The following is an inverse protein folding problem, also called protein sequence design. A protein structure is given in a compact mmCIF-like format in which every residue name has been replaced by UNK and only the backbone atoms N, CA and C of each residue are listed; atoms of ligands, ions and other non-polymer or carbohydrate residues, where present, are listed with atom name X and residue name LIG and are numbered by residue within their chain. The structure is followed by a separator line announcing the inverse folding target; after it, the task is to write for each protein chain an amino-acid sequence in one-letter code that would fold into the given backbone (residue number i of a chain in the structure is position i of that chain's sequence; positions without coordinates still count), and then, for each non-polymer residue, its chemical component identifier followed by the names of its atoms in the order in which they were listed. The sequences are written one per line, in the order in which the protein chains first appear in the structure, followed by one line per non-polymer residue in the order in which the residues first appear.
data_IF_050969933520
#
_entry.id   IF_050969933520
#
_cell.length_a   1.000
_cell.length_b   1.000
_cell.length_c   1.000
_cell.angle_alpha   90.00
_cell.angle_beta   90.00
_cell.angle_gamma   90.00
#
_symmetry.space_group_name_H-M   'P 1'
#
loop_
_entity.id
_entity.type
_entity.pdbx_description
1 polymer ?
#
# COMPACT_ATOMS: atom_id res chain seq x y z
N UNK A 1 39.24 -28.47 5.67
CA UNK A 1 38.60 -27.35 6.12
C UNK A 1 38.93 -26.17 5.49
N UNK A 2 38.27 -26.00 5.15
CA UNK A 2 38.84 -24.27 4.24
C UNK A 2 38.28 -23.61 5.48
N UNK A 3 39.24 -22.12 5.06
CA UNK A 3 39.83 -21.24 6.14
C UNK A 3 38.57 -20.15 5.98
N UNK A 4 38.17 -19.85 7.30
CA UNK A 4 37.12 -18.73 7.21
C UNK A 4 37.73 -17.29 6.56
N UNK A 5 36.97 -17.12 5.55
CA UNK A 5 37.40 -15.45 5.06
C UNK A 5 37.25 -14.50 5.84
N UNK A 6 38.73 -14.37 6.54
CA UNK A 6 38.93 -12.88 7.43
C UNK A 6 37.82 -11.81 6.76
N UNK A 7 37.41 -11.24 7.21
CA UNK A 7 36.22 -10.16 7.16
C UNK A 7 37.45 -8.56 6.75
N UNK A 8 38.24 -8.79 5.07
CA UNK A 8 38.34 -7.87 4.58
C UNK A 8 38.34 -7.26 3.33
N UNK A 9 37.10 -7.95 3.14
CA UNK A 9 36.12 -7.91 2.00
C UNK A 9 35.24 -6.40 2.15
N UNK A 10 35.50 -5.10 1.40
CA UNK A 10 34.72 -3.82 1.59
C UNK A 10 33.32 -4.29 1.12
N UNK A 11 32.50 -3.80 2.39
CA UNK A 11 30.85 -4.36 2.66
C UNK A 11 30.08 -3.73 1.23
N UNK A 12 29.59 -4.14 0.90
CA UNK A 12 28.96 -3.28 -0.69
C UNK A 12 27.05 -3.71 -0.15
N UNK A 13 25.77 -3.41 -1.03
CA UNK A 13 25.21 -3.51 -0.92
C UNK A 13 24.28 -4.75 -1.26
N UNK A 14 24.98 -5.34 -2.44
CA UNK A 14 25.01 -7.09 -3.13
C UNK A 14 25.47 -7.66 -2.27
N UNK A 15 26.76 -7.29 -1.43
CA UNK A 15 27.12 -8.48 -0.32
C UNK A 15 25.97 -9.62 0.16
N UNK A 16 25.97 -10.83 -0.02
CA UNK A 16 25.06 -11.93 0.43
C UNK A 16 25.47 -11.94 2.31
N UNK A 17 23.80 -12.17 2.73
CA UNK A 17 23.41 -11.74 4.24
C UNK A 17 24.28 -13.36 4.79
N UNK A 18 24.85 -14.34 4.12
CA UNK A 18 25.60 -15.89 4.69
C UNK A 18 27.17 -15.06 5.28
N UNK A 19 27.64 -13.58 5.19
CA UNK A 19 28.64 -13.36 5.30
C UNK A 19 28.70 -12.25 6.63
N UNK A 20 27.23 -12.68 6.86
CA UNK A 20 27.19 -11.51 8.46
C UNK A 20 27.61 -12.65 9.76
N UNK A 21 27.92 -12.15 11.02
CA UNK A 21 28.34 -12.78 11.93
C UNK A 21 27.11 -13.91 12.42
N UNK A 22 26.88 -14.49 12.68
CA UNK A 22 25.80 -15.34 13.47
C UNK A 22 24.87 -15.70 12.03
N UNK A 23 24.95 -15.74 10.72
CA UNK A 23 24.29 -16.07 9.64
C UNK A 23 24.86 -17.41 9.16
N UNK A 24 24.75 -18.49 9.36
CA UNK A 24 25.20 -19.67 8.71
C UNK A 24 24.51 -19.74 7.42
N UNK A 25 24.76 -20.95 6.94
CA UNK A 25 24.24 -21.24 5.32
C UNK A 25 22.73 -21.94 5.33
N UNK A 26 22.46 -22.45 6.63
CA UNK A 26 20.59 -22.77 7.04
C UNK A 26 19.99 -21.86 7.19
N UNK A 27 20.47 -20.58 7.71
CA UNK A 27 19.98 -19.27 8.18
C UNK A 27 19.74 -18.53 7.39
N UNK A 28 20.98 -18.56 6.17
CA UNK A 28 20.74 -17.53 4.71
C UNK A 28 19.34 -18.05 3.92
N UNK A 29 19.15 -19.19 3.32
CA UNK A 29 18.22 -20.00 2.99
C UNK A 29 16.88 -19.55 3.82
N UNK A 30 16.60 -19.69 5.11
CA UNK A 30 15.30 -18.86 5.50
C UNK A 30 15.32 -17.93 5.60
N UNK A 31 16.18 -16.79 5.37
CA UNK A 31 16.50 -15.35 5.29
C UNK A 31 15.74 -15.04 3.59
N UNK A 32 16.11 -16.08 2.34
CA UNK A 32 15.76 -15.90 1.25
C UNK A 32 13.97 -16.24 0.95
N UNK A 33 13.84 -16.86 2.24
CA UNK A 33 12.16 -16.80 2.37
C UNK A 33 11.09 -15.67 2.75
N UNK A 34 11.83 -15.22 3.48
CA UNK A 34 11.47 -13.77 3.56
C UNK A 34 11.95 -12.52 2.70
N UNK A 35 12.79 -12.88 1.37
CA UNK A 35 13.10 -12.34 0.23
C UNK A 35 14.55 -11.30 0.83
N UNK A 36 15.35 -12.27 1.65
CA UNK A 36 16.33 -11.01 2.05
C UNK A 36 17.61 -12.12 1.64
N UNK A 37 18.23 -11.72 1.02
CA UNK A 37 19.80 -12.25 0.21
C UNK A 37 20.54 -11.65 0.12
N UNK A 38 20.77 -10.10 0.37
CA UNK A 38 21.79 -9.27 0.53
C UNK A 38 21.78 -8.03 1.47
N UNK A 39 22.77 -7.50 2.02
CA UNK A 39 23.07 -6.68 3.02
C UNK A 39 22.03 -5.65 2.59
N UNK A 40 21.85 -4.79 1.85
CA UNK A 40 20.42 -4.31 1.36
C UNK A 40 19.31 -4.55 1.90
N UNK A 41 19.00 -6.10 1.19
CA UNK A 41 17.52 -6.73 1.51
C UNK A 41 17.26 -6.30 3.06
N UNK A 42 18.17 -6.78 3.85
CA UNK A 42 18.38 -7.11 5.21
C UNK A 42 17.99 -5.45 5.72
N UNK A 43 18.62 -4.62 5.36
CA UNK A 43 18.66 -2.95 5.75
C UNK A 43 17.26 -2.41 5.42
N UNK A 44 16.63 -3.06 4.74
CA UNK A 44 15.49 -2.58 3.62
C UNK A 44 14.00 -3.74 4.08
N UNK A 45 14.41 -4.33 5.08
CA UNK A 45 13.15 -4.93 5.72
C UNK A 45 13.05 -4.68 7.33
N UNK A 46 12.18 -3.60 6.96
CA UNK A 46 11.68 -2.48 8.06
C UNK A 46 10.55 -3.33 9.04
N UNK A 47 10.37 -2.93 10.06
CA UNK A 47 9.89 -3.45 11.52
C UNK A 47 8.45 -3.28 10.98
N UNK A 48 7.28 -3.78 11.47
CA UNK A 48 5.83 -4.11 10.93
C UNK A 48 5.63 -2.79 12.32
N UNK A 49 6.15 -3.31 13.51
CA UNK A 49 5.86 -2.59 15.35
C UNK A 49 6.73 -2.34 15.77
N UNK A 50 6.49 -1.56 17.07
CA UNK A 50 7.78 -1.42 17.85
C UNK A 50 6.96 -1.70 19.08
N UNK A 51 7.89 -2.26 20.53
CA UNK A 51 7.39 -2.55 21.47
C UNK A 51 8.06 -1.48 22.15
N UNK A 52 7.17 -0.96 22.67
CA UNK A 52 7.44 0.89 23.85
C UNK A 52 7.26 0.47 25.49
N UNK A 53 8.74 0.19 25.55
CA UNK A 53 9.57 0.06 27.13
C UNK A 53 9.23 1.48 28.45
N UNK A 54 8.97 2.11 27.18
CA UNK A 54 9.23 3.75 28.30
C UNK A 54 7.39 4.11 28.91
N UNK A 55 6.44 2.83 28.36
CA UNK A 55 5.34 3.45 28.76
C UNK A 55 4.70 1.79 29.01
N UNK A 56 5.34 1.56 30.67
CA UNK A 56 4.93 -0.12 30.79
C UNK A 56 3.58 0.33 31.62
N UNK A 57 3.02 -0.69 31.62
CA UNK A 57 1.38 -0.87 32.19
C UNK A 57 1.99 -1.35 34.18
N UNK A 58 0.73 -0.84 34.86
CA UNK A 58 1.24 -1.62 36.28
C UNK A 58 0.29 -3.23 35.69
N UNK A 59 0.64 -3.55 36.80
CA UNK A 59 0.25 -5.34 36.64
C UNK A 59 -1.23 -4.84 36.50
N UNK A 60 -2.21 -4.61 37.64
CA UNK A 60 -3.40 -4.42 37.67
C UNK A 60 -3.57 -3.82 36.17
N UNK A 61 -3.44 -2.82 35.36
CA UNK A 61 -4.01 -2.02 33.82
C UNK A 61 -3.28 -2.94 32.61
N UNK A 62 -2.62 -4.00 33.36
CA UNK A 62 -1.86 -4.82 31.84
C UNK A 62 -3.52 -5.74 31.00
N UNK A 63 -3.30 -5.17 29.84
CA UNK A 63 -4.61 -5.83 29.30
C UNK A 63 -4.58 -7.99 29.29
N UNK A 64 -5.17 -8.24 29.25
CA UNK A 64 -5.53 -9.56 29.41
C UNK A 64 -5.08 -10.11 27.37
N UNK A 65 -4.44 -11.24 27.38
CA UNK A 65 -4.65 -12.09 26.16
C UNK A 65 -3.83 -11.09 25.19
N UNK A 66 -2.97 -9.78 25.24
CA UNK A 66 -2.15 -9.13 24.59
C UNK A 66 -0.61 -8.66 24.92
N UNK A 67 0.22 -8.99 24.09
CA UNK A 67 1.57 -8.46 24.40
C UNK A 67 1.54 -7.59 24.97
N UNK A 68 2.50 -7.04 26.11
CA UNK A 68 2.43 -5.65 26.83
C UNK A 68 4.19 -5.96 27.56
N UNK A 69 3.91 -4.47 27.75
CA UNK A 69 5.15 -4.78 28.91
C UNK A 69 5.00 -4.29 30.42
N UNK A 70 5.06 -4.78 31.16
CA UNK A 70 4.98 -4.58 32.79
C UNK A 70 6.02 -4.45 33.92
N UNK A 71 5.98 -3.05 34.27
CA UNK A 71 7.37 -3.06 35.75
C UNK A 71 6.96 -3.83 36.45
N UNK A 72 7.72 -4.40 37.16
CA UNK A 72 7.62 -4.77 38.25
C UNK A 72 8.47 -5.34 39.23
N UNK A 73 8.62 -5.09 40.90
CA UNK A 73 9.92 -6.00 41.65
C UNK A 73 9.65 -6.87 41.66
N UNK A 74 10.88 -8.32 41.70
CA UNK A 74 10.57 -9.58 41.96
C UNK A 74 10.90 -9.70 43.74
N UNK A 75 9.71 -10.29 43.82
CA UNK A 75 9.77 -10.41 45.54
C UNK A 75 9.79 -11.91 45.73
N UNK A 76 10.11 -12.98 44.92
CA UNK A 76 10.24 -14.23 45.15
C UNK A 76 10.94 -15.18 44.05
N UNK A 77 11.49 -16.38 44.92
CA UNK A 77 12.10 -17.21 43.66
C UNK A 77 11.84 -18.50 44.84
N UNK A 78 10.60 -19.19 43.97
CA UNK A 78 10.37 -20.16 44.69
C UNK A 78 11.64 -21.70 44.33
N UNK A 79 12.36 -21.68 43.33
CA UNK A 79 12.74 -22.30 42.80
C UNK A 79 12.69 -23.29 41.72
N UNK A 80 13.41 -23.98 40.77
CA UNK A 80 12.74 -24.48 39.52
C UNK A 80 12.35 -26.02 39.78
N UNK A 81 10.89 -26.39 39.19
CA UNK A 81 10.43 -28.06 39.27
C UNK A 81 10.92 -28.17 38.38
N UNK A 82 11.01 -29.71 38.11
CA UNK A 82 11.07 -30.71 36.70
C UNK A 82 9.66 -31.45 36.98
N UNK A 83 8.95 -30.99 35.90
CA UNK A 83 8.15 -32.10 35.67
C UNK A 83 7.96 -32.73 34.79
N UNK A 84 6.82 -33.77 34.87
CA UNK A 84 6.42 -34.99 34.49
C UNK A 84 7.03 -35.31 32.84
N UNK A 85 7.73 -35.57 32.39
CA UNK A 85 8.54 -35.56 30.39
C UNK A 85 9.46 -34.78 30.67
N UNK A 86 10.05 -34.30 31.65
CA UNK A 86 11.38 -34.07 31.65
C UNK A 86 11.10 -32.29 31.32
N UNK A 87 10.36 -31.84 31.23
CA UNK A 87 10.25 -30.17 31.33
C UNK A 87 11.12 -29.74 32.65
N UNK A 88 11.87 -28.83 32.14
CA UNK A 88 12.19 -27.89 33.64
C UNK A 88 11.29 -26.24 33.86
N UNK A 89 10.68 -25.99 35.01
CA UNK A 89 10.04 -24.82 34.48
C UNK A 89 10.54 -23.91 35.87
N UNK A 90 10.75 -23.05 35.83
CA UNK A 90 11.30 -21.95 36.65
C UNK A 90 9.97 -20.91 36.76
N UNK A 91 9.78 -20.57 38.53
CA UNK A 91 8.96 -19.93 38.59
C UNK A 91 9.42 -18.30 39.65
N UNK A 92 8.59 -17.23 39.31
CA UNK A 92 9.00 -16.47 40.24
C UNK A 92 7.76 -15.70 40.28
N UNK A 93 8.09 -14.71 41.68
CA UNK A 93 6.67 -13.75 41.59
C UNK A 93 7.67 -12.57 41.97
N UNK A 94 6.71 -11.86 40.83
CA UNK A 94 6.77 -10.05 40.61
C UNK A 94 5.76 -9.28 41.34
N UNK A 95 5.93 -8.07 41.60
CA UNK A 95 4.59 -7.42 42.09
C UNK A 95 4.99 -5.84 42.17
N UNK A 96 4.16 -5.29 42.01
CA UNK A 96 3.96 -3.71 42.46
C UNK A 96 3.29 -3.48 43.39
N UNK A 97 2.97 -1.75 43.73
CA UNK A 97 2.53 -1.66 45.41
C UNK A 97 0.79 -2.21 45.01
N UNK A 98 0.36 -2.26 44.11
CA UNK A 98 -1.17 -2.98 44.52
C UNK A 98 -1.27 -4.48 44.15
N UNK A 99 -0.71 -4.72 43.04
CA UNK A 99 -0.99 -6.21 42.55
C UNK A 99 0.59 -7.39 42.43
N UNK A 100 0.14 -8.39 42.75
CA UNK A 100 1.27 -9.60 42.26
C UNK A 100 0.83 -9.99 40.61
N UNK A 101 1.88 -10.57 39.91
CA UNK A 101 2.67 -10.96 38.72
C UNK A 101 3.16 -12.32 39.15
N UNK A 102 2.40 -13.68 39.04
CA UNK A 102 3.25 -15.04 38.77
C UNK A 102 4.06 -15.36 37.45
N UNK A 103 5.14 -15.24 37.53
CA UNK A 103 6.14 -15.49 36.11
C UNK A 103 6.55 -16.96 35.80
N UNK A 104 6.87 -17.95 35.06
CA UNK A 104 6.91 -18.96 34.62
C UNK A 104 7.99 -18.56 33.19
N UNK A 105 8.82 -19.85 33.59
CA UNK A 105 9.74 -20.15 32.81
C UNK A 105 9.71 -21.82 32.02
N UNK A 106 9.89 -21.90 31.15
CA UNK A 106 9.48 -23.67 31.16
C UNK A 106 11.08 -23.40 29.49
N UNK A 107 11.83 -24.50 30.49
CA UNK A 107 13.38 -25.37 29.65
C UNK A 107 14.20 -24.00 29.07
N UNK A 108 13.69 -22.91 30.46
CA UNK A 108 15.12 -22.06 30.76
C UNK A 108 15.33 -21.55 31.62
N UNK A 109 16.34 -22.22 32.56
CA UNK A 109 16.88 -22.10 34.11
C UNK A 109 17.83 -21.02 34.24
N UNK A 110 18.11 -20.64 32.98
CA UNK A 110 19.04 -19.13 33.43
C UNK A 110 18.41 -18.03 33.40
N UNK A 111 16.71 -17.81 32.82
CA UNK A 111 16.05 -16.76 33.12
C UNK A 111 15.93 -16.23 34.39
N UNK A 112 15.23 -16.95 35.28
CA UNK A 112 14.94 -16.69 36.61
C UNK A 112 16.34 -16.57 37.53
N UNK A 113 17.35 -17.24 37.35
CA UNK A 113 18.82 -16.77 38.13
C UNK A 113 19.63 -15.64 38.04
N UNK A 114 19.21 -14.73 36.76
CA UNK A 114 19.84 -13.78 36.49
C UNK A 114 18.94 -12.52 36.99
N UNK A 115 18.09 -12.60 37.79
CA UNK A 115 17.25 -11.88 38.89
C UNK A 115 17.58 -11.57 39.81
N UNK A 116 17.21 -10.49 40.63
CA UNK A 116 18.00 -10.00 41.64
C UNK A 116 15.95 -10.05 42.73
N UNK A 117 16.54 -10.35 44.03
CA UNK A 117 15.16 -9.92 45.24
C UNK A 117 15.62 -8.53 45.21
N UNK A 118 14.25 -8.21 45.40
CA UNK A 118 14.18 -6.69 45.75
C UNK A 118 14.18 -6.02 43.83
N UNK A 119 14.62 -6.00 42.83
CA UNK A 119 14.99 -5.06 41.88
C UNK A 119 13.87 -5.17 41.23
N UNK A 120 13.83 -4.35 40.45
CA UNK A 120 12.55 -3.86 39.43
C UNK A 120 13.04 -4.67 38.24
N UNK A 121 12.40 -5.01 37.04
CA UNK A 121 12.41 -5.68 35.81
C UNK A 121 10.92 -5.04 35.32
N UNK A 122 11.32 -5.12 33.41
CA UNK A 122 10.32 -4.87 33.11
C UNK A 122 10.41 -6.77 32.05
N UNK A 123 9.30 -6.61 32.13
CA UNK A 123 8.46 -8.32 31.57
C UNK A 123 7.54 -7.75 30.41
N UNK A 124 8.30 -8.32 29.44
CA UNK A 124 7.05 -7.88 28.37
C UNK A 124 6.90 -9.85 28.04
N UNK A 125 5.91 -9.79 27.65
CA UNK A 125 5.03 -11.46 27.50
C UNK A 125 3.04 -10.68 27.50
N UNK A 126 2.98 -11.61 27.18
CA UNK A 126 1.60 -11.84 27.23
C UNK A 126 0.48 -12.13 28.57
N UNK A 127 0.03 -11.51 29.59
CA UNK A 127 -0.74 -11.39 30.75
C UNK A 127 -1.92 -12.21 30.43
N UNK A 128 -2.07 -13.15 31.22
CA UNK A 128 -2.97 -14.01 31.02
C UNK A 128 -3.69 -14.12 32.99
N UNK A 129 -5.05 -14.38 33.10
CA UNK A 129 -5.52 -14.62 34.54
C UNK A 129 -6.57 -13.10 34.57
N UNK A 130 -7.22 -13.57 35.98
CA UNK A 130 -8.04 -12.79 36.67
C UNK A 130 -7.70 -11.51 37.45
N UNK A 131 -8.11 -10.60 38.12
CA UNK A 131 -7.37 -9.43 38.76
C UNK A 131 -6.72 -10.05 40.34
N UNK A 132 -6.99 -11.13 40.63
CA UNK A 132 -6.73 -11.38 41.69
C UNK A 132 -5.23 -12.43 41.40
N UNK A 133 -4.88 -12.93 40.44
CA UNK A 133 -3.73 -13.96 39.94
C UNK A 133 -3.61 -13.63 38.97
N UNK A 134 -2.95 -12.57 38.37
CA UNK A 134 -2.46 -12.52 36.95
C UNK A 134 -0.96 -12.98 36.62
N UNK A 135 -0.82 -14.01 35.38
CA UNK A 135 0.04 -14.64 34.87
C UNK A 135 0.96 -14.21 33.92
N UNK A 136 2.13 -14.72 33.76
CA UNK A 136 3.41 -14.51 32.19
C UNK A 136 3.66 -15.64 31.90
N UNK A 137 3.86 -16.33 30.84
CA UNK A 137 4.51 -17.06 30.63
C UNK A 137 5.81 -16.97 29.27
N UNK A 138 7.22 -17.48 29.91
CA UNK A 138 8.12 -16.99 28.98
C UNK A 138 8.50 -15.79 28.83
N UNK A 139 8.02 -14.76 29.40
CA UNK A 139 8.41 -13.19 29.10
C UNK A 139 10.06 -12.91 28.68
N UNK A 140 10.24 -11.91 27.89
CA UNK A 140 11.32 -11.59 27.90
C UNK A 140 11.49 -10.16 29.03
N UNK A 141 13.12 -10.66 29.50
CA UNK A 141 13.17 -9.53 30.82
C UNK A 141 14.17 -8.47 30.32
N UNK A 142 14.38 -7.28 30.94
CA UNK A 142 15.03 -6.16 30.59
C UNK A 142 14.85 -5.59 31.78
N UNK A 143 16.24 -4.88 32.37
CA UNK A 143 16.73 -3.89 32.91
C UNK A 143 16.67 -2.52 32.89
N UNK A 144 16.37 -1.40 33.71
CA UNK A 144 16.53 -0.12 33.36
C UNK A 144 17.30 0.77 32.48
N UNK A 145 18.58 -0.20 32.81
CA UNK A 145 20.25 0.46 31.72
C UNK A 145 19.56 -0.17 30.24
N UNK A 146 19.08 -1.22 30.10
CA UNK A 146 19.17 -1.96 28.80
C UNK A 146 17.69 -0.91 28.03
N UNK A 147 16.53 -0.57 28.72
CA UNK A 147 15.59 0.07 28.21
C UNK A 147 16.41 1.40 27.60
N UNK A 148 17.18 2.01 28.80
CA UNK A 148 17.43 3.50 28.67
C UNK A 148 18.37 3.56 26.95
N UNK A 149 19.30 2.37 26.93
CA UNK A 149 20.30 2.08 25.45
C UNK A 149 18.94 1.99 24.21
N UNK A 150 18.14 1.08 24.84
CA UNK A 150 17.19 1.43 23.47
C UNK A 150 15.76 0.77 23.89
N UNK A 151 14.87 2.29 24.31
CA UNK A 151 13.65 2.51 24.64
C UNK A 151 12.74 1.54 23.62
N UNK A 152 13.06 1.50 22.34
CA UNK A 152 11.92 0.40 21.68
C UNK A 152 12.61 -0.96 20.74
N UNK A 153 11.57 -1.82 21.21
CA UNK A 153 12.06 -2.97 20.33
C UNK A 153 11.64 -3.13 18.75
N UNK A 154 11.93 -3.36 18.07
CA UNK A 154 11.38 -3.22 16.88
C UNK A 154 11.28 -4.64 16.81
N UNK A 155 10.13 -4.99 16.05
CA UNK A 155 9.19 -6.51 15.66
C UNK A 155 9.04 -6.15 14.08
N UNK A 156 10.02 -7.74 13.70
CA UNK A 156 10.17 -7.48 12.66
C UNK A 156 8.69 -8.64 11.91
N UNK A 157 8.72 -8.97 10.43
CA UNK A 157 8.13 -10.31 10.19
C UNK A 157 8.60 -11.18 10.12
N UNK A 158 8.33 -12.45 10.49
CA UNK A 158 9.19 -13.80 10.90
C UNK A 158 8.53 -14.50 9.74
N UNK A 159 9.99 -16.00 10.00
CA UNK A 159 9.27 -16.89 9.11
C UNK A 159 10.06 -18.56 9.72
N UNK A 160 9.42 -19.68 9.52
CA UNK A 160 10.16 -20.28 10.42
C UNK A 160 11.67 -20.57 10.46
N UNK A 161 12.04 -20.59 11.76
CA UNK A 161 13.35 -20.83 12.01
C UNK A 161 13.84 -19.34 11.58
N UNK A 162 13.56 -18.00 11.67
CA UNK A 162 14.21 -17.12 11.56
C UNK A 162 13.22 -16.19 12.55
N UNK A 163 13.39 -15.49 13.78
CA UNK A 163 12.94 -14.80 14.59
C UNK A 163 13.36 -13.66 14.72
N UNK A 164 12.20 -12.47 15.31
CA UNK A 164 12.51 -11.02 14.75
C UNK A 164 13.74 -10.70 15.67
N UNK A 165 13.83 -11.46 16.75
CA UNK A 165 15.18 -11.04 17.63
C UNK A 165 16.24 -11.79 16.87
N UNK A 166 16.56 -12.58 16.35
CA UNK A 166 17.54 -12.77 15.01
C UNK A 166 18.01 -12.16 14.32
N UNK A 167 17.11 -11.41 13.58
CA UNK A 167 16.79 -10.06 12.31
C UNK A 167 17.23 -9.12 13.08
N UNK A 168 16.72 -8.69 14.26
CA UNK A 168 17.05 -7.25 15.33
C UNK A 168 18.60 -7.49 15.22
N UNK A 169 19.61 -9.01 15.53
CA UNK A 169 20.58 -8.87 16.17
C UNK A 169 21.73 -8.91 14.83
N UNK A 170 20.96 -9.35 13.54
CA UNK A 170 21.86 -8.74 12.49
C UNK A 170 21.35 -7.73 11.83
N UNK A 171 20.40 -6.76 11.63
CA UNK A 171 20.34 -5.34 11.31
C UNK A 171 21.35 -4.34 11.95
N UNK A 172 21.05 -4.50 13.24
CA UNK A 172 22.22 -3.95 14.76
C UNK A 172 23.62 -3.68 14.32
N UNK A 173 24.34 -5.04 13.89
CA UNK A 173 25.52 -5.50 12.92
C UNK A 173 25.74 -4.01 11.89
N UNK A 174 24.65 -3.97 10.99
CA UNK A 174 25.00 -3.26 9.84
C UNK A 174 24.23 -1.69 9.84
N UNK A 175 23.46 -1.28 10.84
CA UNK A 175 23.49 0.15 11.10
C UNK A 175 24.68 1.42 11.21
N UNK A 176 25.52 0.55 11.92
CA UNK A 176 26.59 1.81 11.37
C UNK A 176 27.47 1.71 9.97
N UNK A 177 26.65 1.21 9.15
CA UNK A 177 27.47 0.88 7.79
C UNK A 177 25.50 1.15 6.90
N UNK A 178 24.95 1.85 7.23
CA UNK A 178 23.74 2.73 6.86
C UNK A 178 24.12 3.22 5.31
N UNK A 179 25.18 3.77 5.11
CA UNK A 179 25.86 4.65 3.82
C UNK A 179 25.77 3.44 2.93
N UNK A 180 26.01 2.64 2.83
CA UNK A 180 25.78 1.33 1.79
C UNK A 180 24.44 1.11 1.31
N UNK A 181 23.51 2.17 1.95
CA UNK A 181 22.30 1.97 0.86
C UNK A 181 22.51 3.51 0.22
N UNK A 182 22.64 3.86 -1.20
CA UNK A 182 22.43 4.93 -1.85
C UNK A 182 21.31 5.96 -1.30
N UNK A 183 21.07 7.03 -1.05
CA UNK A 183 19.89 8.42 -1.18
C UNK A 183 19.47 8.67 -2.82
N UNK A 184 18.19 7.81 -2.80
CA UNK A 184 18.19 8.21 -4.14
C UNK A 184 17.48 10.19 -4.12
N UNK A 185 17.08 10.43 -3.50
CA UNK A 185 16.57 12.14 -2.85
C UNK A 185 17.96 12.72 -2.60
N UNK A 186 17.38 14.15 -4.48
CA UNK A 186 18.08 15.51 -3.89
C UNK A 186 18.36 15.85 -2.58
N UNK A 187 19.37 16.28 -2.12
CA UNK A 187 19.54 17.47 -1.21
C UNK A 187 18.23 18.42 -0.93
N UNK A 188 18.38 19.02 -2.08
CA UNK A 188 17.35 20.23 -2.09
C UNK A 188 15.60 19.24 -2.05
N UNK A 189 15.60 18.82 -2.03
CA UNK A 189 13.96 17.86 -2.15
C UNK A 189 14.16 17.46 -0.74
N UNK A 190 14.79 16.81 0.05
CA UNK A 190 14.85 16.54 0.87
C UNK A 190 15.16 18.00 2.15
N UNK A 191 15.42 18.74 1.82
CA UNK A 191 15.31 19.91 2.77
C UNK A 191 14.08 20.54 2.80
N UNK A 192 13.41 20.89 1.36
CA UNK A 192 12.04 21.37 1.01
C UNK A 192 11.25 20.64 1.98
N UNK A 193 11.26 19.26 2.25
CA UNK A 193 10.64 18.44 2.54
C UNK A 193 10.64 17.93 3.92
N UNK A 194 11.55 18.24 4.70
CA UNK A 194 12.30 18.11 5.85
C UNK A 194 12.30 16.76 6.07
N UNK A 195 13.02 16.06 5.24
CA UNK A 195 13.22 14.62 5.16
C UNK A 195 14.56 14.16 5.84
N UNK A 196 14.51 13.06 6.35
CA UNK A 196 15.98 12.44 6.66
C UNK A 196 16.81 12.08 5.69
N UNK A 197 18.05 12.27 5.69
CA UNK A 197 18.93 11.13 4.59
C UNK A 197 18.61 9.91 4.82
N UNK A 198 18.69 9.10 3.59
CA UNK A 198 18.19 7.71 3.61
C UNK A 198 18.37 6.70 4.80
N UNK A 199 20.25 6.96 5.13
CA UNK A 199 21.05 6.47 5.94
C UNK A 199 20.55 6.58 7.41
N UNK A 200 19.66 7.95 7.70
CA UNK A 200 19.52 8.21 9.47
C UNK A 200 17.90 7.79 9.33
N UNK A 201 17.03 7.71 7.99
CA UNK A 201 16.13 7.21 7.99
C UNK A 201 16.09 5.34 8.56
N UNK A 202 17.10 4.96 8.07
CA UNK A 202 17.07 3.57 8.18
C UNK A 202 17.33 3.04 9.60
N UNK A 203 18.59 4.35 10.17
CA UNK A 203 19.26 3.95 11.98
C UNK A 203 17.47 4.01 12.54
N UNK A 204 17.06 5.20 12.33
CA UNK A 204 15.69 5.64 12.93
C UNK A 204 14.66 4.67 12.95
N UNK A 205 14.13 3.84 11.99
CA UNK A 205 13.30 2.86 11.70
C UNK A 205 13.57 1.82 12.53
N UNK A 206 15.06 1.51 12.59
CA UNK A 206 15.46 0.19 12.99
C UNK A 206 15.93 0.04 14.73
N UNK A 207 16.10 1.05 14.93
CA UNK A 207 16.81 1.93 16.39
C UNK A 207 16.06 3.18 16.70
N UNK A 208 14.96 3.74 16.98
CA UNK A 208 14.23 4.36 17.19
C UNK A 208 14.87 4.88 18.32
N UNK A 209 15.16 6.22 18.63
CA UNK A 209 15.37 6.81 19.85
C UNK A 209 14.02 7.30 20.75
N UNK A 210 12.90 7.67 19.63
CA UNK A 210 11.74 8.46 20.01
C UNK A 210 10.67 8.05 18.93
N UNK A 211 9.44 7.83 19.47
CA UNK A 211 8.18 7.94 19.07
C UNK A 211 8.26 8.31 17.50
N UNK A 212 8.65 10.15 17.52
CA UNK A 212 8.92 10.94 16.75
C UNK A 212 9.95 10.69 15.62
N UNK A 213 11.37 10.18 16.19
CA UNK A 213 12.34 9.83 15.49
C UNK A 213 11.87 8.46 14.63
N UNK A 214 10.89 7.53 14.67
CA UNK A 214 10.46 6.68 14.44
C UNK A 214 9.30 7.20 13.42
N UNK A 215 8.55 7.82 13.36
CA UNK A 215 7.43 8.79 12.38
C UNK A 215 8.52 9.42 11.37
N UNK A 216 9.49 10.23 11.80
CA UNK A 216 10.70 10.51 10.81
C UNK A 216 10.79 9.76 9.88
N UNK A 217 11.51 8.80 10.19
CA UNK A 217 12.03 7.95 9.17
C UNK A 217 10.76 7.24 8.49
N UNK A 218 10.14 6.62 9.41
CA UNK A 218 8.57 6.27 8.31
C UNK A 218 8.24 7.02 7.12
N UNK A 219 7.76 8.24 7.87
CA UNK A 219 8.06 9.31 6.65
C UNK A 219 8.65 9.45 5.19
N UNK A 220 9.90 9.52 6.00
CA UNK A 220 11.23 9.20 4.74
C UNK A 220 10.63 8.15 3.86
N UNK A 221 10.49 6.73 4.67
CA UNK A 221 10.65 5.91 3.33
C UNK A 221 9.39 5.71 2.46
N UNK A 222 7.99 5.99 3.50
CA UNK A 222 6.70 6.50 2.23
C UNK A 222 7.02 7.44 1.13
N UNK A 223 7.88 8.02 1.41
CA UNK A 223 7.83 9.38 0.78
C UNK A 223 8.87 8.56 -0.93
N UNK A 224 9.46 8.28 -0.21
CA UNK A 224 10.47 7.53 -1.44
C UNK A 224 9.83 6.39 -2.10
N UNK A 225 9.24 5.54 -1.45
CA UNK A 225 7.97 4.38 -1.94
C UNK A 225 7.36 5.13 -2.95
N UNK A 226 6.27 5.65 -2.47
CA UNK A 226 5.16 6.44 -3.39
C UNK A 226 6.07 7.37 -4.46
N UNK A 227 7.41 8.28 -4.15
CA UNK A 227 8.17 9.03 -5.29
C UNK A 227 8.34 7.66 -6.74
N UNK A 228 8.90 7.06 -6.06
CA UNK A 228 9.31 5.62 -7.10
C UNK A 228 8.28 5.10 -7.65
N UNK A 229 6.78 5.16 -7.02
CA UNK A 229 5.74 4.69 -7.96
C UNK A 229 5.24 5.49 -8.58
N UNK A 230 4.85 6.99 -8.32
CA UNK A 230 4.50 8.14 -8.88
C UNK A 230 5.81 8.41 -10.54
N UNK A 231 6.62 8.15 -10.04
CA UNK A 231 7.67 8.36 -11.45
C UNK A 231 7.71 6.98 -12.68
N UNK A 232 7.17 6.11 -11.77
CA UNK A 232 6.62 4.62 -12.47
C UNK A 232 5.83 5.06 -13.67
N UNK A 233 4.46 5.58 -12.68
CA UNK A 233 3.26 5.98 -13.63
C UNK A 233 3.45 6.45 -14.32
N UNK A 234 4.12 7.67 -14.06
CA UNK A 234 3.95 8.94 -14.94
C UNK A 234 5.01 8.87 -16.29
N UNK A 235 6.26 7.49 -16.27
CA UNK A 235 6.87 6.96 -17.24
C UNK A 235 6.31 6.33 -18.20
N UNK A 236 5.15 5.28 -17.41
CA UNK A 236 4.38 4.69 -18.52
C UNK A 236 3.26 5.47 -18.95
N UNK A 237 2.26 6.60 -18.35
CA UNK A 237 1.56 7.67 -18.58
C UNK A 237 2.50 8.44 -20.27
N UNK A 238 3.74 8.64 -20.06
CA UNK A 238 4.91 9.68 -21.48
C UNK A 238 4.70 8.37 -22.38
N UNK A 239 4.86 6.92 -22.25
CA UNK A 239 5.11 6.18 -22.99
C UNK A 239 4.05 5.92 -24.46
N UNK A 240 2.99 5.95 -23.19
CA UNK A 240 1.58 6.20 -23.98
C UNK A 240 1.12 7.06 -24.94
N UNK A 241 2.00 8.28 -24.05
CA UNK A 241 1.20 9.62 -24.59
C UNK A 241 2.15 9.81 -26.04
N UNK A 242 2.93 8.98 -26.59
CA UNK A 242 3.04 8.82 -28.13
C UNK A 242 2.32 8.96 -29.27
N UNK A 243 1.12 8.31 -28.82
CA UNK A 243 -0.33 8.33 -29.33
C UNK A 243 -0.51 9.96 -29.51
N UNK A 244 -0.45 10.59 -30.76
CA UNK A 244 -1.35 11.74 -31.27
C UNK A 244 -2.73 11.93 -31.44
N UNK A 245 -3.13 12.38 -30.22
CA UNK A 245 -4.57 12.40 -29.95
C UNK A 245 -5.31 13.40 -31.27
N UNK A 246 -6.53 13.27 -31.74
CA UNK A 246 -7.14 14.17 -32.54
C UNK A 246 -7.53 15.47 -32.21
N UNK A 247 -7.10 16.38 -32.22
CA UNK A 247 -7.33 17.91 -31.26
C UNK A 247 -8.49 18.13 -31.35
N UNK A 248 -9.21 18.35 -30.97
CA UNK A 248 -10.66 18.79 -30.98
C UNK A 248 -10.29 20.36 -30.84
N UNK A 249 -11.95 21.04 -31.38
CA UNK A 249 -12.08 22.37 -30.92
C UNK A 249 -12.60 22.54 -29.49
N UNK A 250 -11.60 23.40 -28.78
CA UNK A 250 -12.20 23.80 -27.48
C UNK A 250 -13.50 24.72 -27.57
N UNK A 251 -14.30 24.13 -27.62
CA UNK A 251 -16.24 24.65 -27.64
C UNK A 251 -15.81 25.09 -26.30
N UNK A 252 -16.84 26.15 -26.55
CA UNK A 252 -17.84 26.70 -25.32
C UNK A 252 -18.93 25.85 -24.82
N UNK A 253 -18.78 25.30 -23.45
CA UNK A 253 -20.27 24.38 -23.16
C UNK A 253 -21.70 24.81 -22.99
N UNK A 254 -21.78 26.39 -23.14
CA UNK A 254 -23.00 27.33 -22.49
C UNK A 254 -24.00 26.87 -23.60
N UNK A 255 -23.85 26.21 -24.63
CA UNK A 255 -25.21 26.06 -25.77
C UNK A 255 -25.60 24.12 -25.16
N UNK A 256 -24.53 23.49 -24.96
CA UNK A 256 -25.04 22.36 -23.89
C UNK A 256 -25.62 22.72 -22.95
N UNK A 257 -25.18 23.75 -21.87
CA UNK A 257 -26.12 23.64 -20.60
C UNK A 257 -27.29 24.46 -20.63
N UNK A 258 -27.34 25.31 -21.90
CA UNK A 258 -28.99 26.12 -22.14
C UNK A 258 -29.95 25.04 -22.06
N UNK A 259 -29.48 23.59 -22.69
CA UNK A 259 -30.61 22.76 -23.18
C UNK A 259 -31.07 22.13 -21.86
N UNK A 260 -30.26 22.44 -20.43
CA UNK A 260 -30.63 21.38 -19.25
C UNK A 260 -32.06 22.39 -18.60
N UNK A 261 -32.82 21.04 -18.14
CA UNK A 261 -34.15 21.56 -17.30
C UNK A 261 -33.52 21.87 -15.90
N UNK A 262 -32.20 22.40 -15.56
CA UNK A 262 -31.43 22.74 -14.51
C UNK A 262 -30.20 23.41 -14.64
N UNK A 263 -29.55 24.02 -14.05
CA UNK A 263 -28.22 24.68 -13.75
C UNK A 263 -26.94 23.65 -13.48
N UNK A 264 -25.87 23.56 -13.84
CA UNK A 264 -24.70 22.57 -13.80
C UNK A 264 -24.25 23.34 -12.59
N UNK A 265 -24.02 22.14 -11.80
CA UNK A 265 -22.89 22.90 -10.37
C UNK A 265 -21.79 23.22 -10.57
N UNK A 266 -21.04 24.03 -10.18
CA UNK A 266 -19.77 25.11 -10.14
C UNK A 266 -18.40 23.68 -9.88
N UNK A 267 -18.89 22.28 -9.50
CA UNK A 267 -17.82 21.34 -9.52
C UNK A 267 -17.84 20.99 -11.22
N UNK A 268 -18.90 20.87 -11.55
CA UNK A 268 -19.62 19.97 -12.86
C UNK A 268 -18.89 20.93 -14.15
N UNK A 269 -18.90 21.65 -13.93
CA UNK A 269 -18.30 22.96 -14.73
C UNK A 269 -17.18 23.21 -14.90
N UNK A 270 -16.23 22.91 -13.87
CA UNK A 270 -15.12 22.64 -13.46
C UNK A 270 -14.71 21.63 -14.48
N UNK A 271 -15.02 20.85 -14.10
CA UNK A 271 -15.07 19.21 -14.39
C UNK A 271 -14.86 19.05 -15.87
N UNK A 272 -15.89 19.36 -16.65
CA UNK A 272 -16.29 20.10 -18.12
C UNK A 272 -15.56 20.63 -18.80
N UNK A 273 -14.87 22.10 -17.88
CA UNK A 273 -13.80 22.81 -18.28
C UNK A 273 -12.62 22.32 -18.95
N UNK A 274 -11.93 21.60 -17.64
CA UNK A 274 -10.72 20.31 -18.02
C UNK A 274 -11.02 19.53 -19.13
N UNK A 275 -11.81 18.66 -18.79
CA UNK A 275 -11.84 17.80 -20.01
C UNK A 275 -11.69 18.73 -21.30
N UNK A 276 -12.60 19.59 -21.62
CA UNK A 276 -12.46 19.88 -22.96
C UNK A 276 -11.37 21.14 -23.62
N UNK A 277 -10.20 21.16 -22.35
CA UNK A 277 -9.23 22.05 -22.16
C UNK A 277 -8.06 20.79 -22.76
N UNK A 278 -8.16 19.09 -22.08
CA UNK A 278 -7.45 18.55 -22.54
C UNK A 278 -7.72 17.97 -23.90
N UNK A 279 -8.94 17.83 -24.30
CA UNK A 279 -9.41 17.26 -25.92
C UNK A 279 -8.91 18.36 -26.76
N UNK A 280 -8.98 19.94 -26.53
CA UNK A 280 -7.82 20.56 -27.43
C UNK A 280 -6.62 20.15 -27.50
N UNK A 281 -6.06 19.39 -26.63
CA UNK A 281 -4.82 19.22 -26.43
C UNK A 281 -3.92 18.02 -27.65
N UNK A 282 -2.73 18.35 -27.92
CA UNK A 282 -2.22 17.43 -28.51
C UNK A 282 -1.97 15.94 -28.38
N UNK A 283 -1.82 15.99 -26.59
CA UNK A 283 -2.08 14.45 -26.44
C UNK A 283 -3.41 14.13 -26.28
N UNK A 284 -3.30 12.54 -26.42
CA UNK A 284 -4.75 11.73 -26.10
C UNK A 284 -5.27 11.76 -24.38
N UNK A 285 -5.81 12.70 -24.24
CA UNK A 285 -6.99 12.55 -22.96
C UNK A 285 -6.86 10.89 -22.21
N UNK A 286 -6.22 10.86 -21.15
CA UNK A 286 -6.48 9.78 -19.99
C UNK A 286 -7.32 10.48 -19.01
N UNK A 287 -8.24 10.69 -18.14
CA UNK A 287 -8.86 11.43 -17.35
C UNK A 287 -9.86 10.59 -16.60
N UNK A 288 -10.20 10.31 -15.48
CA UNK A 288 -10.87 9.54 -14.34
C UNK A 288 -11.48 10.58 -13.69
N UNK A 289 -12.81 10.57 -14.20
CA UNK A 289 -14.09 11.63 -13.55
C UNK A 289 -14.18 10.70 -12.32
N UNK A 290 -14.31 10.99 -11.23
CA UNK A 290 -14.24 10.58 -9.65
C UNK A 290 -15.34 11.24 -8.87
N UNK A 291 -16.64 11.30 -8.25
CA UNK A 291 -17.85 11.78 -7.52
C UNK A 291 -18.71 10.51 -7.15
N UNK A 292 -19.64 11.07 -6.12
CA UNK A 292 -20.22 10.25 -5.37
C UNK A 292 -21.38 9.78 -6.36
N UNK A 293 -22.05 8.89 -5.96
CA UNK A 293 -23.63 8.34 -6.79
C UNK A 293 -24.54 9.70 -6.51
N UNK A 294 -25.13 9.45 -7.55
CA UNK A 294 -25.80 10.73 -7.82
C UNK A 294 -25.49 12.33 -8.07
N UNK A 295 -23.80 12.15 -8.09
CA UNK A 295 -22.84 13.50 -8.62
C UNK A 295 -23.51 14.06 -9.85
N UNK A 296 -23.77 13.08 -10.40
CA UNK A 296 -24.21 14.12 -12.04
C UNK A 296 -22.68 13.54 -12.91
N UNK A 297 -22.15 12.47 -12.73
CA UNK A 297 -21.07 12.17 -13.67
C UNK A 297 -21.65 12.02 -15.53
N UNK A 298 -22.24 11.12 -15.40
CA UNK A 298 -23.11 11.59 -16.95
C UNK A 298 -23.19 12.38 -17.47
N UNK A 299 -23.91 13.68 -16.65
CA UNK A 299 -23.61 15.10 -17.21
C UNK A 299 -22.64 15.39 -17.68
N UNK A 300 -21.56 15.49 -16.85
CA UNK A 300 -19.92 15.80 -17.28
C UNK A 300 -19.96 14.81 -18.56
N UNK A 301 -19.58 13.22 -18.47
CA UNK A 301 -19.72 12.66 -19.90
C UNK A 301 -20.36 12.80 -21.11
N UNK A 302 -21.81 13.12 -20.71
CA UNK A 302 -22.75 14.01 -22.06
C UNK A 302 -22.20 15.57 -22.66
N UNK A 303 -21.62 16.25 -21.87
CA UNK A 303 -20.95 17.58 -22.20
C UNK A 303 -19.86 17.29 -23.36
N UNK A 304 -19.11 15.84 -22.57
CA UNK A 304 -17.55 15.54 -23.71
C UNK A 304 -18.05 15.11 -24.74
N UNK A 305 -19.32 14.55 -24.60
CA UNK A 305 -19.68 13.98 -25.65
C UNK A 305 -19.78 14.71 -27.22
N UNK A 306 -20.86 15.59 -26.59
CA UNK A 306 -21.29 16.41 -27.19
C UNK A 306 -19.86 17.46 -27.85
N UNK A 307 -19.25 17.70 -27.67
CA UNK A 307 -18.21 18.71 -27.73
C UNK A 307 -17.32 17.79 -28.31
N UNK A 308 -17.09 15.94 -28.34
CA UNK A 308 -16.24 15.18 -29.11
C UNK A 308 -17.01 15.05 -30.61
N UNK A 309 -18.89 15.35 -30.82
CA UNK A 309 -19.11 15.24 -31.90
C UNK A 309 -19.32 16.81 -32.59
N UNK A 310 -19.28 17.40 -32.09
CA UNK A 310 -19.30 18.61 -32.11
C UNK A 310 -17.90 19.28 -33.31
N UNK A 311 -17.00 18.65 -32.56
CA UNK A 311 -15.87 18.63 -33.55
C UNK A 311 -15.59 17.86 -34.75
N UNK A 312 -16.70 16.88 -34.88
CA UNK A 312 -16.55 16.36 -35.77
C UNK A 312 -16.36 14.71 -36.08
N UNK A 313 -16.72 14.37 -34.70
CA UNK A 313 -15.52 12.71 -34.21
C UNK A 313 -16.97 12.00 -33.64
N UNK A 314 -16.84 10.25 -33.85
CA UNK A 314 -17.67 9.66 -33.11
C UNK A 314 -16.85 9.51 -31.74
N UNK A 315 -17.83 9.63 -30.82
CA UNK A 315 -18.14 8.99 -29.42
C UNK A 315 -18.32 7.83 -29.11
N UNK A 316 -17.53 6.70 -27.88
CA UNK A 316 -18.19 6.05 -27.70
C UNK A 316 -18.22 5.99 -26.12
N UNK A 317 -19.48 5.31 -25.52
CA UNK A 317 -19.58 4.48 -24.27
C UNK A 317 -19.93 3.40 -23.60
N UNK A 318 -19.05 3.19 -23.27
CA UNK A 318 -18.69 1.84 -22.53
C UNK A 318 -19.54 1.20 -21.11
N UNK A 319 -20.71 0.81 -21.13
CA UNK A 319 -21.31 0.43 -19.85
C UNK A 319 -21.13 -1.24 -19.37
N UNK A 320 -21.24 -1.70 -18.29
CA UNK A 320 -20.78 -2.89 -17.75
C UNK A 320 -22.07 -3.43 -18.22
N UNK A 321 -23.07 -3.52 -17.93
CA UNK A 321 -24.46 -4.28 -18.14
C UNK A 321 -25.24 -3.70 -19.73
N UNK A 322 -26.21 -4.50 -20.19
CA UNK A 322 -26.88 -4.29 -21.46
C UNK A 322 -27.90 -3.41 -20.62
N UNK A 323 -28.26 -3.33 -19.31
CA UNK A 323 -29.53 -2.90 -18.79
C UNK A 323 -28.83 -1.59 -18.75
N UNK A 324 -27.80 -1.30 -18.09
CA UNK A 324 -26.75 0.33 -17.69
C UNK A 324 -26.81 1.09 -19.15
N UNK A 325 -26.73 -0.45 -20.41
CA UNK A 325 -25.86 0.75 -21.83
C UNK A 325 -27.28 1.57 -22.59
N UNK A 326 -28.65 0.35 -22.04
CA UNK A 326 -29.83 0.55 -22.72
C UNK A 326 -30.72 1.74 -21.94
N UNK A 327 -30.17 2.49 -20.52
CA UNK A 327 -30.15 3.67 -19.91
C UNK A 327 -29.79 4.72 -20.36
N UNK A 328 -27.94 4.54 -20.21
CA UNK A 328 -27.33 5.51 -20.59
C UNK A 328 -27.66 5.95 -22.09
N UNK A 329 -28.18 5.09 -23.23
CA UNK A 329 -28.19 5.37 -24.71
C UNK A 329 -29.51 6.23 -24.36
N UNK A 330 -30.59 5.54 -23.34
CA UNK A 330 -31.87 6.28 -23.83
C UNK A 330 -31.63 8.13 -22.80
N UNK A 331 -30.61 8.21 -21.72
CA UNK A 331 -30.56 8.92 -21.14
C UNK A 331 -29.92 10.42 -22.05
N UNK A 332 -28.53 9.91 -22.97
CA UNK A 332 -27.94 10.59 -23.78
C UNK A 332 -28.99 10.77 -25.18
N UNK A 333 -29.67 10.19 -25.81
CA UNK A 333 -30.02 10.46 -26.47
C UNK A 333 -31.45 11.75 -26.37
N UNK A 334 -31.61 11.75 -25.16
CA UNK A 334 -32.93 12.69 -24.51
C UNK A 334 -31.64 14.10 -24.44
N UNK A 335 -30.38 14.19 -24.08
CA UNK A 335 -29.77 15.16 -23.88
C UNK A 335 -29.13 15.63 -25.15
N UNK A 336 -28.88 14.62 -26.33
CA UNK A 336 -28.57 15.18 -27.34
C UNK A 336 -29.13 14.93 -28.28
N UNK A 337 -30.60 14.94 -28.50
CA UNK A 337 -31.48 14.92 -29.08
C UNK A 337 -32.14 16.83 -29.90
N UNK A 338 -31.68 17.56 -28.99
CA UNK A 338 -31.74 19.05 -29.30
C UNK A 338 -30.32 19.65 -30.21
N UNK A 339 -29.55 18.65 -30.69
CA UNK A 339 -28.35 19.24 -31.12
C UNK A 339 -29.05 17.99 -32.70
N UNK A 340 -29.71 17.39 -32.49
CA UNK A 340 -29.83 16.28 -33.91
C UNK A 340 -28.64 15.12 -33.80
N UNK A 341 -27.71 15.46 -32.89
CA UNK A 341 -26.76 14.09 -32.87
C UNK A 341 -27.72 12.17 -32.86
N UNK A 342 -26.90 11.29 -33.82
CA UNK A 342 -27.61 10.03 -33.12
C UNK A 342 -27.21 9.44 -32.26
N UNK A 343 -27.90 9.04 -31.85
CA UNK A 343 -27.27 7.19 -30.28
C UNK A 343 -28.08 6.22 -30.85
N UNK A 344 -27.15 5.75 -31.12
CA UNK A 344 -27.04 4.05 -31.69
C UNK A 344 -26.45 2.97 -30.16
N UNK A 345 -27.47 2.22 -30.07
CA UNK A 345 -26.80 0.87 -29.26
C UNK A 345 -26.51 -0.10 -29.39
N UNK A 346 -25.35 -0.70 -28.66
CA UNK A 346 -24.72 -1.96 -29.41
C UNK A 346 -24.44 -3.06 -28.28
N UNK A 347 -25.46 -4.21 -27.66
CA UNK A 347 -25.39 -4.82 -27.17
C UNK A 347 -24.51 -6.64 -27.68
N UNK A 348 -24.41 -7.33 -26.82
CA UNK A 348 -24.34 -8.72 -27.18
C UNK A 348 -25.77 -10.03 -27.14
N UNK A 349 -26.88 -8.98 -26.86
CA UNK A 349 -27.77 -9.49 -26.85
C UNK A 349 -28.84 -9.37 -28.24
N UNK A 350 -28.21 -8.41 -29.11
CA UNK A 350 -28.73 -7.65 -29.91
C UNK A 350 -28.85 -8.97 -31.63
N UNK A 351 -30.36 -9.51 -32.47
CA UNK A 351 -30.50 -9.75 -33.11
C UNK A 351 -29.46 -9.06 -34.36
N UNK A 352 -29.35 -11.01 -34.99
CA UNK A 352 -27.91 -10.58 -36.04
C UNK A 352 -28.13 -9.12 -36.82
N UNK A 353 -29.72 -9.45 -37.46
CA UNK A 353 -29.78 -8.49 -38.24
C UNK A 353 -29.85 -6.61 -38.12
N UNK A 354 -30.30 -6.30 -36.60
CA UNK A 354 -30.37 -5.65 -36.13
C UNK A 354 -28.81 -4.86 -35.59
N UNK A 355 -27.93 -6.03 -35.33
CA UNK A 355 -26.34 -6.01 -34.92
C UNK A 355 -25.94 -5.73 -36.15
N UNK A 356 -26.46 -5.91 -37.82
CA UNK A 356 -25.49 -5.96 -38.93
C UNK A 356 -25.63 -4.27 -39.11
N UNK A 357 -27.12 -3.84 -39.24
CA UNK A 357 -27.37 -2.66 -39.30
C UNK A 357 -26.85 -1.39 -37.98
N UNK A 358 -26.81 -1.40 -37.46
CA UNK A 358 -25.71 -1.11 -36.29
C UNK A 358 -24.46 -0.79 -36.48
N UNK A 359 -23.67 -1.61 -37.06
CA UNK A 359 -22.13 -1.67 -37.47
C UNK A 359 -22.30 -0.94 -38.66
N UNK A 360 -23.21 -1.40 -40.00
CA UNK A 360 -22.92 -0.59 -40.51
C UNK A 360 -23.22 1.13 -40.70
N UNK A 361 -24.06 1.59 -39.69
CA UNK A 361 -24.00 2.64 -39.39
C UNK A 361 -22.96 3.53 -38.78
N UNK A 362 -22.57 2.51 -37.65
CA UNK A 362 -21.26 3.21 -37.04
C UNK A 362 -20.10 3.49 -38.15
N UNK A 363 -19.94 2.15 -39.23
CA UNK A 363 -18.50 2.51 -39.91
C UNK A 363 -19.06 3.20 -41.22
N UNK A 364 -19.80 3.87 -41.31
CA UNK A 364 -20.39 5.32 -42.59
C UNK A 364 -21.00 6.57 -41.42
N UNK A 365 -20.40 6.27 -40.35
CA UNK A 365 -20.40 7.96 -39.74
C UNK A 365 -21.70 8.23 -39.36
N UNK A 366 -22.78 7.26 -39.71
CA UNK A 366 -24.34 7.44 -39.57
C UNK A 366 -24.56 7.03 -38.14
N UNK A 367 -23.90 6.87 -37.12
CA UNK A 367 -24.09 7.14 -35.96
C UNK A 367 -22.68 8.13 -35.18
N UNK A 368 -23.37 9.09 -34.16
CA UNK A 368 -22.54 9.82 -33.34
C UNK A 368 -21.84 9.47 -32.29
N UNK A 369 -22.89 8.78 -31.54
CA UNK A 369 -22.50 8.14 -30.27
C UNK A 369 -22.78 7.14 -30.66
N UNK A 370 -22.16 5.64 -30.09
CA UNK A 370 -22.28 4.41 -29.89
C UNK A 370 -22.14 3.80 -28.40
N UNK A 371 -23.14 3.50 -27.86
CA UNK A 371 -23.90 2.94 -26.41
C UNK A 371 -23.14 1.91 -26.21
N UNK A 372 -22.81 0.99 -25.71
CA UNK A 372 -23.03 -0.20 -25.66
C UNK A 372 -22.25 -1.24 -24.16
N UNK A 373 -22.16 -2.27 -24.35
CA UNK A 373 -21.21 -2.66 -23.30
C UNK A 373 -19.72 -3.76 -24.22
N UNK A 374 -19.26 -4.49 -23.91
CA UNK A 374 -18.36 -5.44 -24.48
C UNK A 374 -17.83 -5.73 -25.94
N UNK A 375 -19.16 -5.77 -26.32
CA UNK A 375 -19.77 -5.90 -27.98
C UNK A 375 -19.14 -4.84 -28.47
N UNK A 376 -19.02 -3.54 -28.07
CA UNK A 376 -18.10 -2.13 -28.66
C UNK A 376 -16.47 -2.18 -29.24
N UNK A 377 -16.05 -3.65 -28.28
CA UNK A 377 -14.32 -3.87 -28.22
C UNK A 377 -14.28 -5.09 -29.14
N UNK A 378 -15.44 -5.32 -29.87
CA UNK A 378 -15.56 -7.06 -30.53
C UNK A 378 -15.42 -7.04 -31.56
N UNK A 379 -14.13 -7.78 -32.93
CA UNK A 379 -14.00 -7.90 -33.98
C UNK A 379 -15.09 -7.73 -34.48
N UNK A 380 -14.66 -6.46 -35.85
CA UNK A 380 -15.53 -6.24 -36.61
C UNK A 380 -16.14 -4.83 -36.19
N UNK A 381 -16.27 -4.04 -35.43
CA UNK A 381 -16.50 -2.92 -35.05
C UNK A 381 -15.78 -1.68 -35.13
N UNK A 382 -15.83 -1.19 -36.62
CA UNK A 382 -14.94 -0.21 -37.08
C UNK A 382 -15.65 1.09 -37.03
N UNK A 383 -14.93 2.17 -36.33
CA UNK A 383 -15.48 3.24 -36.25
C UNK A 383 -14.69 4.45 -37.49
N UNK A 384 -15.41 5.56 -37.83
CA UNK A 384 -14.96 5.87 -39.04
C UNK A 384 -14.06 7.18 -38.90
N UNK A 385 -14.26 7.52 -37.62
CA UNK A 385 -13.76 8.82 -36.89
C UNK A 385 -14.14 8.51 -35.16
N UNK A 386 -13.86 7.79 -34.48
CA UNK A 386 -13.58 8.07 -32.93
C UNK A 386 -12.44 9.03 -32.50
N UNK A 387 -13.11 9.67 -31.86
CA UNK A 387 -12.60 10.69 -31.11
C UNK A 387 -12.64 10.52 -29.81
N UNK A 388 -13.63 10.06 -28.76
CA UNK A 388 -14.12 9.49 -27.37
C UNK A 388 -14.05 8.30 -27.23
N UNK A 389 -13.64 7.87 -25.80
CA UNK A 389 -14.16 6.68 -25.26
C UNK A 389 -14.39 6.88 -23.74
N UNK A 390 -15.72 6.44 -23.53
CA UNK A 390 -15.82 6.95 -22.41
C UNK A 390 -16.52 5.47 -21.42
N UNK A 391 -16.08 5.07 -20.38
CA UNK A 391 -15.89 3.98 -19.75
C UNK A 391 -16.40 4.31 -18.49
N UNK A 392 -17.53 3.60 -18.62
CA UNK A 392 -18.49 3.73 -16.80
C UNK A 392 -17.97 2.82 -16.37
N UNK A 393 -17.77 2.31 -14.89
CA UNK A 393 -17.45 1.78 -13.60
C UNK A 393 -16.15 0.89 -14.50
N UNK A 394 -15.45 1.69 -14.33
CA UNK A 394 -13.83 0.97 -14.87
C UNK A 394 -13.04 -0.40 -14.16
N UNK A 395 -13.52 -0.67 -13.00
CA UNK A 395 -12.98 -1.60 -12.47
C UNK A 395 -14.04 -2.66 -12.88
N UNK A 396 -15.22 -2.85 -13.03
CA UNK A 396 -15.40 -4.22 -13.61
C UNK A 396 -14.94 -4.55 -15.22
N UNK A 397 -13.44 -3.88 -15.96
CA UNK A 397 -13.13 -4.23 -17.00
C UNK A 397 -11.68 -4.59 -17.01
N UNK A 398 -11.31 -4.77 -15.55
CA UNK A 398 -9.95 -4.92 -15.53
C UNK A 398 -9.40 -6.38 -16.09
N UNK A 399 -10.37 -7.34 -15.93
CA UNK A 399 -10.14 -8.54 -17.04
C UNK A 399 -9.76 -8.66 -18.41
N UNK A 400 -10.49 -7.66 -18.95
CA UNK A 400 -9.96 -7.20 -20.11
C UNK A 400 -8.79 -6.58 -21.18
N UNK A 401 -8.24 -5.87 -19.67
CA UNK A 401 -6.68 -5.43 -19.77
C UNK A 401 -5.93 -6.44 -20.29
N UNK A 402 -5.77 -7.42 -19.21
CA UNK A 402 -4.88 -8.52 -19.13
C UNK A 402 -4.58 -9.04 -20.88
N UNK A 403 -5.82 -9.53 -21.52
CA UNK A 403 -5.14 -9.82 -22.81
C UNK A 403 -4.58 -8.69 -24.00
N UNK A 404 -4.88 -7.66 -23.57
CA UNK A 404 -3.93 -6.50 -24.54
C UNK A 404 -2.63 -6.09 -24.81
N UNK A 405 -2.01 -7.12 -23.50
CA UNK A 405 -0.42 -6.69 -23.56
C UNK A 405 0.41 -7.55 -24.34
N UNK A 406 -0.17 -8.39 -25.18
CA UNK A 406 0.56 -8.80 -26.21
C UNK A 406 0.35 -8.42 -27.46
N UNK A 407 1.08 -7.68 -27.87
CA UNK A 407 1.44 -7.41 -29.35
C UNK A 407 2.90 -6.20 -29.55
#
# INVERSE_FOLDING_TARGET
MPAKPELHTTLTPDTPVRYLKGVGPKTAERFEKLGIVTLADLLCHYPRRYIDFTKPYSIAEAPNDTECVVKAEVFAKPGGRILPGGRRMERITAGDDVSSLEITWFNNPYAAQKLELGQEYYFQGIVTGGMLRRQMVNPQVRTAEQIAATPFEAVYPQTEGVSSSLIAKCVRQLLPHAELLPDPLPEEMRKKYRLLSKADAVRAIHCPESEDAAFAARRRLIYEELLVLQLGIGRMKNRGSAATGAPMQRLDPKPFWDTLPFSPTGAQRRAVDEILTDMAGEQSMNRLLQGDVGSGKTLVAAAAIWACICSGYQAALLAPTEILASQHAENLNRMLAPFGMRVALLTGGMKAAARRRTLAAIRADEADLVVGTHAILSEGVEFARLGLAVVDEPVSYTHLRAHETTL
#
